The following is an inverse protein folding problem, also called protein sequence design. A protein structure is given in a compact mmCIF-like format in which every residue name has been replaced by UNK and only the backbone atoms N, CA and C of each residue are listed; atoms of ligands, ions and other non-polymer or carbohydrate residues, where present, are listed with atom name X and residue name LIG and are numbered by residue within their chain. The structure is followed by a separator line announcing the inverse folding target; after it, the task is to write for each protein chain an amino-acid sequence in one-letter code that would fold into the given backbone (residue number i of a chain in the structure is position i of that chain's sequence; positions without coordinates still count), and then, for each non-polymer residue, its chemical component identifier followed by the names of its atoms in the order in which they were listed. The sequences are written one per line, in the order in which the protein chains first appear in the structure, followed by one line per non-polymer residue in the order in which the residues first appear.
data_IF_751506132640
#
_entry.id   IF_751506132640
#
_cell.length_a   1.000
_cell.length_b   1.000
_cell.length_c   1.000
_cell.angle_alpha   90.00
_cell.angle_beta   90.00
_cell.angle_gamma   90.00
#
_symmetry.space_group_name_H-M   'P 1'
#
loop_
_entity.id
_entity.type
_entity.pdbx_description
1 polymer ?
#
# COMPACT_ATOMS: atom_id res chain seq x y z
N UNK A 1 -8.05 -8.23 13.56
CA UNK A 1 -6.75 -7.51 13.90
C UNK A 1 -6.45 -7.80 15.17
N UNK A 2 -4.83 -7.87 15.80
CA UNK A 2 -4.75 -7.96 16.85
C UNK A 2 -3.91 -6.94 16.85
N UNK A 3 -3.73 -5.63 17.77
CA UNK A 3 -3.03 -4.32 17.70
C UNK A 3 -1.77 -4.55 18.01
N UNK A 4 -0.96 -6.07 19.08
CA UNK A 4 0.04 -6.66 19.04
C UNK A 4 0.83 -6.72 17.41
N UNK A 5 0.35 -7.19 16.30
CA UNK A 5 0.92 -7.50 15.10
C UNK A 5 0.75 -6.25 14.23
N UNK A 6 0.17 -4.95 14.40
CA UNK A 6 -0.48 -4.01 13.64
C UNK A 6 1.32 -2.75 13.73
N UNK A 7 1.87 -2.41 12.74
CA UNK A 7 3.19 -1.90 12.85
C UNK A 7 2.58 -0.18 12.59
N UNK A 8 2.15 0.19 12.27
CA UNK A 8 1.99 1.48 11.29
C UNK A 8 0.81 2.17 13.29
N UNK A 9 0.23 1.32 13.45
CA UNK A 9 -0.73 1.43 14.26
C UNK A 9 -0.12 1.69 15.74
N UNK A 10 1.08 0.83 16.00
CA UNK A 10 2.08 1.15 17.29
C UNK A 10 3.03 2.03 17.19
N UNK A 11 3.15 2.60 16.14
CA UNK A 11 4.40 3.59 15.94
C UNK A 11 4.20 4.75 15.20
N UNK A 12 2.40 5.23 14.97
CA UNK A 12 1.56 6.23 14.43
C UNK A 12 1.98 7.78 15.20
N UNK A 13 1.70 7.25 16.95
CA UNK A 13 1.79 8.52 17.82
C UNK A 13 2.99 9.04 17.89
N UNK A 14 4.56 8.05 17.39
CA UNK A 14 5.36 8.47 17.52
C UNK A 14 6.50 9.14 16.47
N UNK A 15 5.63 9.69 14.95
CA UNK A 15 5.68 10.11 14.30
C UNK A 15 7.39 9.10 13.38
N UNK A 16 7.31 8.24 13.58
CA UNK A 16 8.27 7.09 12.92
C UNK A 16 8.26 7.16 11.44
N UNK A 17 6.93 6.87 11.13
CA UNK A 17 6.99 6.71 9.68
C UNK A 17 6.85 7.45 8.98
N UNK A 18 7.84 7.52 7.50
CA UNK A 18 8.04 7.84 6.51
C UNK A 18 7.47 7.52 4.98
N UNK A 19 7.50 8.29 4.50
CA UNK A 19 6.49 8.16 3.52
C UNK A 19 6.86 8.89 2.17
N UNK A 20 7.30 8.01 0.87
CA UNK A 20 7.93 8.18 0.06
C UNK A 20 6.26 8.26 -1.44
N UNK A 21 6.42 8.55 -2.51
CA UNK A 21 4.89 8.36 -3.40
C UNK A 21 5.86 9.05 -4.57
N UNK A 22 5.10 7.99 -5.66
CA UNK A 22 5.59 8.38 -7.38
C UNK A 22 4.69 9.93 -7.82
N UNK A 23 3.84 10.63 -6.85
CA UNK A 23 3.09 11.49 -6.63
C UNK A 23 1.70 11.57 -6.28
N UNK A 24 1.38 12.36 -5.43
CA UNK A 24 -0.45 12.74 -5.43
C UNK A 24 -1.04 13.68 -6.45
N UNK A 25 -2.51 13.11 -6.52
CA UNK A 25 -3.96 13.59 -7.26
C UNK A 25 -4.66 14.32 -6.05
N UNK A 26 -5.16 15.23 -6.47
CA UNK A 26 -6.24 15.76 -5.33
C UNK A 26 -7.51 14.76 -5.02
N UNK A 27 -8.31 15.08 -4.42
CA UNK A 27 -9.82 14.83 -3.85
C UNK A 27 -10.11 15.69 -3.31
N UNK A 28 -11.69 15.86 -3.74
CA UNK A 28 -12.64 16.78 -2.82
C UNK A 28 -12.41 16.28 -1.44
N UNK A 29 -12.12 16.90 -0.23
CA UNK A 29 -11.90 16.89 1.10
C UNK A 29 -12.62 17.90 1.66
N UNK A 30 -13.84 17.71 2.71
CA UNK A 30 -14.30 18.46 3.20
C UNK A 30 -14.86 19.96 3.22
N UNK A 31 -15.28 20.08 1.72
CA UNK A 31 -15.95 21.32 1.11
C UNK A 31 -14.89 21.98 0.05
N UNK A 32 -14.35 21.62 0.00
CA UNK A 32 -12.53 21.67 -1.23
C UNK A 32 -11.75 21.00 -1.88
N UNK A 33 -11.10 20.61 -2.82
CA UNK A 33 -10.17 20.21 -3.70
C UNK A 33 -9.21 20.69 -2.73
N UNK A 34 -8.42 19.25 -2.30
CA UNK A 34 -7.20 19.20 -1.80
C UNK A 34 -6.06 18.37 -2.37
N UNK A 35 -5.14 18.38 -2.55
CA UNK A 35 -3.48 17.47 -2.49
C UNK A 35 -3.66 16.36 -1.63
N UNK A 36 -4.35 15.42 -2.36
CA UNK A 36 -4.04 14.47 -0.82
C UNK A 36 -2.97 13.64 -0.41
N UNK A 37 -2.87 13.38 0.61
CA UNK A 37 -1.68 13.18 1.05
C UNK A 37 -1.27 11.53 1.40
N UNK A 38 0.08 11.56 1.55
CA UNK A 38 0.18 9.80 1.57
C UNK A 38 0.18 9.25 3.24
N UNK A 39 0.38 10.09 4.00
CA UNK A 39 0.10 10.10 5.53
C UNK A 39 -1.32 9.82 5.86
N UNK A 40 -2.15 9.92 4.79
CA UNK A 40 -3.92 9.26 4.83
C UNK A 40 -4.20 7.73 4.64
N UNK A 41 -2.96 6.85 4.22
CA UNK A 41 -3.05 5.74 3.99
C UNK A 41 -2.75 5.17 5.51
N UNK A 42 -2.07 5.34 6.48
CA UNK A 42 -1.76 5.15 7.65
C UNK A 42 -2.04 6.04 9.06
N UNK A 43 -2.71 6.92 8.63
CA UNK A 43 -3.92 7.41 9.80
C UNK A 43 -4.86 6.41 10.90
N UNK A 44 -4.67 6.74 11.76
CA UNK A 44 -5.65 5.78 12.65
C UNK A 44 -6.95 6.55 12.96
N UNK A 45 -7.61 7.31 12.25
CA UNK A 45 -8.63 7.53 11.63
C UNK A 45 -9.86 7.07 10.82
N UNK A 46 -11.01 6.95 11.18
CA UNK A 46 -12.18 6.33 10.05
C UNK A 46 -12.57 7.60 9.33
N UNK A 47 -12.07 7.27 8.14
CA UNK A 47 -12.31 8.59 7.01
C UNK A 47 -12.89 7.94 5.69
N UNK A 48 -13.40 9.08 4.92
CA UNK A 48 -13.84 8.67 3.28
C UNK A 48 -12.83 8.96 2.62
N UNK A 49 -11.95 10.14 2.98
CA UNK A 49 -10.49 10.52 2.06
C UNK A 49 -9.66 9.57 1.99
N UNK A 50 -9.05 9.57 1.23
CA UNK A 50 -7.57 8.46 0.59
C UNK A 50 -6.59 9.39 0.18
N UNK A 51 -5.27 8.53 0.28
CA UNK A 51 -4.05 8.48 -0.58
C UNK A 51 -4.74 8.54 -2.14
N UNK A 52 -4.26 9.95 -3.34
CA UNK A 52 -4.18 9.12 -4.33
C UNK A 52 -3.01 9.47 -5.08
N UNK A 53 -2.67 8.53 -5.52
CA UNK A 53 -1.24 8.25 -6.44
C UNK A 53 -1.65 9.77 -7.90
N UNK A 54 -0.47 10.08 -8.01
CA UNK A 54 -0.44 10.57 -9.82
C UNK A 54 -1.26 10.05 -10.32
N UNK A 55 -1.84 10.35 -11.62
CA UNK A 55 -2.00 9.56 -12.89
C UNK A 55 -0.96 9.42 -13.89
N UNK A 56 -0.61 8.15 -14.38
CA UNK A 56 0.22 7.87 -15.01
C UNK A 56 -0.06 8.32 -16.57
N UNK A 57 1.07 9.07 -17.14
CA UNK A 57 1.01 9.53 -18.30
C UNK A 57 0.93 8.76 -19.46
N UNK A 58 1.51 7.64 -18.99
CA UNK A 58 1.91 6.72 -20.29
C UNK A 58 1.64 5.05 -19.35
N UNK A 59 1.95 4.00 -20.36
CA UNK A 59 1.11 2.71 -19.72
C UNK A 59 2.54 2.20 -18.99
N UNK A 60 3.77 2.93 -18.62
CA UNK A 60 4.96 2.26 -17.89
C UNK A 60 4.93 3.01 -16.45
N UNK A 61 4.06 4.19 -16.65
CA UNK A 61 4.37 5.24 -15.38
C UNK A 61 3.43 4.73 -14.10
N UNK A 62 4.31 3.23 -13.37
CA UNK A 62 3.61 2.77 -12.54
C UNK A 62 3.35 3.84 -10.99
N UNK A 63 2.55 3.95 -10.36
CA UNK A 63 2.23 5.05 -9.39
C UNK A 63 2.90 3.83 -8.04
N UNK A 64 3.83 4.49 -7.15
CA UNK A 64 3.98 3.56 -6.02
C UNK A 64 4.13 4.13 -4.59
N UNK A 65 3.36 3.83 -3.62
CA UNK A 65 4.06 4.40 -2.23
C UNK A 65 5.20 3.62 -1.69
N UNK A 66 6.16 3.94 -1.02
CA UNK A 66 6.99 3.29 0.18
C UNK A 66 6.83 4.34 1.09
N UNK A 67 6.67 3.08 2.41
CA UNK A 67 7.24 3.09 3.56
C UNK A 67 8.24 2.61 4.55
N UNK A 68 9.10 3.61 5.05
CA UNK A 68 10.16 2.78 6.31
C UNK A 68 9.77 3.22 7.65
N UNK A 69 10.63 3.21 8.26
CA UNK A 69 10.67 3.51 10.39
C UNK A 69 11.70 3.90 10.42
N UNK A 70 11.75 5.11 11.00
CA UNK A 70 13.03 5.93 11.62
C UNK A 70 13.82 5.17 12.25
N UNK A 71 14.91 4.53 12.13
CA UNK A 71 15.61 3.84 12.89
C UNK A 71 15.59 2.59 13.19
N UNK A 72 14.63 1.37 12.34
CA UNK A 72 13.90 0.01 12.44
C UNK A 72 14.03 -0.88 11.34
N UNK A 73 13.84 -1.80 11.72
CA UNK A 73 14.39 -2.88 10.58
C UNK A 73 12.09 -3.38 10.89
N UNK A 74 12.13 -3.65 9.55
CA UNK A 74 10.88 -4.08 9.35
C UNK A 74 10.49 -5.63 9.55
N UNK A 75 10.35 -6.48 9.85
CA UNK A 75 10.19 -7.61 9.72
C UNK A 75 8.57 -7.73 9.29
N UNK A 76 8.48 -8.03 8.51
CA UNK A 76 7.01 -8.18 7.16
C UNK A 76 6.44 -9.47 7.75
N UNK A 77 5.09 -10.07 8.17
CA UNK A 77 4.74 -10.92 7.93
C UNK A 77 2.88 -10.85 6.97
N UNK A 78 2.93 -10.01 6.67
CA UNK A 78 1.50 -9.43 5.75
C UNK A 78 1.55 -7.91 5.71
N UNK A 79 0.03 -7.81 5.32
CA UNK A 79 -0.39 -6.41 4.80
C UNK A 79 -1.94 -6.60 5.04
N UNK A 80 -2.08 -5.44 5.80
CA UNK A 80 -3.91 -4.97 5.06
C UNK A 80 -3.58 -3.69 4.47
N UNK A 81 -5.09 -4.12 3.44
CA UNK A 81 -5.37 -2.97 2.30
C UNK A 81 -6.84 -2.91 2.32
N UNK A 82 -7.05 -1.31 2.47
CA UNK A 82 -8.26 -1.04 2.14
C UNK A 82 -8.10 -0.08 0.72
N UNK A 83 -8.55 -0.64 0.05
CA UNK A 83 -8.57 0.75 -1.44
C UNK A 83 -9.58 1.93 -1.53
N UNK A 84 -9.09 2.78 -1.78
CA UNK A 84 -9.81 4.35 -1.72
C UNK A 84 -11.52 4.26 -2.67
N UNK A 85 -11.80 5.48 -2.88
CA UNK A 85 -13.32 5.71 -3.08
C UNK A 85 -14.21 5.01 -2.19
N UNK A 86 -14.23 5.68 -0.95
CA UNK A 86 -15.44 5.64 -0.09
C UNK A 86 -16.18 5.88 -0.01
N UNK A 87 -16.07 7.14 -0.53
CA UNK A 87 -17.20 8.07 -0.31
C UNK A 87 -18.12 7.69 -1.60
N UNK A 88 -19.41 8.61 -1.36
CA UNK A 88 -20.73 7.98 -2.24
C UNK A 88 -20.54 8.44 -3.62
N UNK A 89 -19.56 8.85 -4.33
CA UNK A 89 -19.55 9.59 -5.66
C UNK A 89 -18.51 8.44 -6.14
N UNK A 90 -18.85 8.56 -7.69
CA UNK A 90 -18.42 8.21 -9.30
C UNK A 90 -17.15 8.41 -9.11
N UNK A 91 -16.52 9.44 -8.75
CA UNK A 91 -15.66 10.17 -8.67
C UNK A 91 -14.31 9.61 -7.19
N UNK A 92 -12.71 9.46 -6.97
CA UNK A 92 -12.57 9.48 -6.51
C UNK A 92 -11.12 9.93 -6.59
N UNK A 93 -10.10 9.96 -6.97
CA UNK A 93 -9.04 10.50 -7.33
C UNK A 93 -9.39 11.60 -8.64
N UNK A 94 -9.41 13.06 -8.23
CA UNK A 94 -9.26 13.93 -9.29
C UNK A 94 -8.73 15.20 -9.26
N UNK A 95 -8.44 15.76 -10.53
CA UNK A 95 -7.71 17.06 -10.84
C UNK A 95 -5.77 16.54 -10.67
N UNK A 96 -5.27 15.81 -11.71
CA UNK A 96 -3.87 16.29 -12.08
C UNK A 96 -4.10 16.77 -13.25
N UNK A 97 -2.79 18.14 -13.34
CA UNK A 97 -2.80 18.55 -14.53
C UNK A 97 -3.86 18.80 -15.31
N UNK A 98 -4.61 18.80 -15.02
CA UNK A 98 -6.30 19.20 -15.80
C UNK A 98 -6.84 17.92 -16.59
N UNK A 99 -6.88 16.90 -15.82
CA UNK A 99 -7.55 15.78 -16.37
C UNK A 99 -8.75 15.75 -15.31
N UNK A 100 -10.02 14.82 -15.97
CA UNK A 100 -10.90 14.47 -15.42
C UNK A 100 -10.52 13.40 -14.01
N UNK A 101 -11.47 13.43 -13.70
CA UNK A 101 -11.48 12.14 -12.38
C UNK A 101 -11.57 11.02 -13.04
N UNK A 102 -10.53 10.02 -12.47
CA UNK A 102 -10.33 8.70 -12.72
C UNK A 102 -10.84 8.00 -11.08
N UNK A 103 -10.88 6.50 -11.47
CA UNK A 103 -11.28 5.52 -11.12
C UNK A 103 -10.19 4.76 -10.77
N UNK A 104 -9.18 5.24 -9.73
CA UNK A 104 -8.13 4.83 -9.40
C UNK A 104 -8.32 3.72 -7.97
N UNK A 105 -8.90 2.50 -9.11
CA UNK A 105 -9.02 1.21 -8.08
C UNK A 105 -7.48 0.54 -7.96
N UNK A 106 -7.97 -0.79 -6.75
CA UNK A 106 -6.56 -1.71 -6.34
C UNK A 106 -6.85 -2.78 -7.85
N UNK A 107 -6.16 -3.07 -9.06
CA UNK A 107 -6.57 -4.21 -9.55
C UNK A 107 -5.21 -5.11 -9.58
N UNK A 108 -4.32 -4.85 -10.17
CA UNK A 108 -2.80 -5.36 -9.99
C UNK A 108 -1.89 -4.82 -9.18
N UNK A 109 -1.29 -5.42 -8.55
CA UNK A 109 -0.02 -4.46 -7.39
C UNK A 109 0.71 -5.55 -6.62
N UNK A 110 1.76 -5.04 -6.72
CA UNK A 110 2.93 -5.75 -6.02
C UNK A 110 3.45 -5.25 -4.29
N UNK A 111 3.85 -5.69 -3.47
CA UNK A 111 4.12 -5.59 -2.43
C UNK A 111 5.64 -5.90 -2.39
N UNK A 112 6.66 -4.81 -2.37
CA UNK A 112 7.93 -5.39 -2.60
C UNK A 112 8.57 -4.63 -0.99
N UNK A 113 9.70 -5.14 -0.68
CA UNK A 113 10.78 -5.06 0.12
C UNK A 113 12.18 -4.85 -0.53
N UNK A 114 12.94 -3.65 0.14
CA UNK A 114 14.48 -3.17 -0.16
C UNK A 114 15.16 -2.71 1.26
N UNK A 115 16.30 -3.12 1.16
CA UNK A 115 17.28 -2.21 2.18
C UNK A 115 18.08 -1.38 2.02
N UNK A 116 18.21 -0.58 0.45
CA UNK A 116 18.85 0.10 0.14
C UNK A 116 18.01 1.66 -0.72
N UNK A 117 16.72 1.12 -0.76
CA UNK A 117 15.95 1.64 -1.74
C UNK A 117 16.18 1.74 -3.09
N UNK A 118 16.74 0.92 -3.65
CA UNK A 118 16.82 1.09 -5.23
C UNK A 118 16.81 -0.68 -5.83
N UNK A 119 17.15 -1.81 -5.06
CA UNK A 119 16.84 -3.21 -5.56
C UNK A 119 16.19 -3.34 -4.72
N UNK A 120 14.72 -4.04 -5.38
CA UNK A 120 13.05 -4.68 -4.93
C UNK A 120 13.00 -5.48 -5.10
N UNK A 121 12.69 -6.47 -3.72
CA UNK A 121 12.21 -7.98 -4.01
C UNK A 121 10.65 -7.78 -4.01
N UNK A 122 9.97 -8.64 -4.48
CA UNK A 122 8.69 -8.58 -5.00
C UNK A 122 8.75 -9.89 -3.82
N UNK A 123 7.69 -9.76 -2.74
CA UNK A 123 7.00 -10.25 -1.54
C UNK A 123 5.89 -10.98 -1.72
N UNK A 124 4.97 -10.20 -2.46
CA UNK A 124 3.47 -10.96 -2.50
C UNK A 124 3.38 -10.02 -4.04
N UNK A 125 1.98 -11.02 -4.82
CA UNK A 125 1.62 -10.10 -5.92
C UNK A 125 0.29 -10.80 -5.97
N UNK A 126 -0.58 -9.29 -6.15
CA UNK A 126 -2.10 -9.67 -6.59
C UNK A 126 -2.31 -9.51 -7.90
N UNK A 127 -2.96 -10.36 -9.17
CA UNK A 127 -3.67 -10.45 -10.15
C UNK A 127 -4.53 -10.19 -10.24
N UNK A 128 -4.88 -8.92 -11.04
CA UNK A 128 -6.70 -8.95 -11.75
C UNK A 128 -7.55 -9.42 -10.09
N UNK A 129 -7.56 -8.67 -9.51
CA UNK A 129 -8.42 -8.13 -8.30
C UNK A 129 -9.50 -7.67 -8.20
N UNK A 130 -10.84 -8.11 -9.18
CA UNK A 130 -12.08 -7.70 -9.59
C UNK A 130 -12.84 -7.47 -8.07
N UNK A 131 -12.44 -7.96 -6.87
CA UNK A 131 -13.25 -7.21 -5.90
C UNK A 131 -12.38 -6.44 -4.84
N UNK A 132 -11.51 -5.44 -4.82
CA UNK A 132 -10.80 -4.52 -4.34
C UNK A 132 -10.96 -3.18 -5.20
N UNK A 133 -11.79 -2.91 -6.09
CA UNK A 133 -12.44 -2.06 -6.26
C UNK A 133 -12.72 -0.29 -5.99
N UNK A 134 -13.71 -0.84 -4.88
CA UNK A 134 -14.19 0.38 -4.18
C UNK A 134 -14.35 0.20 -2.81
N UNK A 135 -13.78 0.91 -1.97
CA UNK A 135 -13.59 0.95 -0.33
C UNK A 135 -13.58 -0.61 0.54
N UNK A 136 -12.59 -1.64 -0.39
CA UNK A 136 -12.58 -3.17 -0.63
C UNK A 136 -11.61 -3.33 0.27
N UNK A 137 -11.65 -4.28 1.30
CA UNK A 137 -10.68 -4.50 2.13
C UNK A 137 -10.26 -5.67 2.20
N UNK A 138 -8.87 -6.03 1.92
CA UNK A 138 -8.05 -7.17 2.50
C UNK A 138 -7.42 -7.76 3.27
N UNK A 139 -6.45 -8.69 3.87
CA UNK A 139 -5.55 -9.02 4.58
C UNK A 139 -4.91 -9.62 3.94
N UNK A 140 -3.74 -9.65 3.80
CA UNK A 140 -2.66 -10.94 3.50
C UNK A 140 -1.76 -11.37 4.47
N UNK A 141 -1.62 -12.15 4.38
CA UNK A 141 -0.86 -12.95 5.48
C UNK A 141 0.49 -14.05 4.53
N UNK A 142 1.84 -13.84 5.21
CA UNK A 142 2.73 -14.63 4.48
C UNK A 142 2.96 -15.97 5.15
N UNK A 143 3.39 -17.06 4.17
CA UNK A 143 4.26 -18.04 4.51
C UNK A 143 5.50 -17.94 5.87
N UNK A 144 6.42 -16.65 5.34
CA UNK A 144 7.25 -16.67 5.77
C UNK A 144 7.59 -15.23 6.27
N UNK A 145 8.54 -14.70 6.80
CA UNK A 145 9.02 -13.35 7.64
C UNK A 145 10.14 -12.55 6.41
N UNK A 146 10.04 -11.15 6.24
CA UNK A 146 10.99 -10.83 5.03
C UNK A 146 11.26 -9.52 6.09
N UNK A 147 12.55 -9.41 6.46
CA UNK A 147 13.04 -7.98 7.13
C UNK A 147 13.52 -7.24 6.14
N UNK A 148 13.17 -6.29 6.41
CA UNK A 148 13.42 -4.73 5.05
C UNK A 148 13.63 -3.61 6.03
N UNK A 149 14.40 -2.31 5.26
CA UNK A 149 13.96 -1.17 5.71
C UNK A 149 13.24 -0.18 5.14
N UNK A 150 12.63 -1.02 3.64
CA UNK A 150 11.77 -0.22 3.08
C UNK A 150 10.53 -1.03 2.36
N UNK A 151 9.99 -0.39 2.54
CA UNK A 151 8.30 -1.73 1.88
C UNK A 151 7.95 -0.72 1.26
N UNK A 152 7.60 -1.25 -0.04
CA UNK A 152 6.49 -0.78 -1.33
C UNK A 152 5.78 -1.16 -1.74
N UNK A 153 4.29 -0.36 -2.15
CA UNK A 153 3.12 -1.07 -2.48
C UNK A 153 3.41 -0.22 -4.50
N UNK A 154 3.14 -0.97 -5.18
CA UNK A 154 3.22 -0.20 -6.67
C UNK A 154 2.24 -1.45 -7.38
N UNK A 155 1.88 -0.30 -8.08
CA UNK A 155 0.62 -1.15 -9.34
C UNK A 155 1.09 -1.95 -10.33
N UNK A 156 1.34 -2.80 -10.38
CA UNK A 156 1.84 -3.21 -11.91
C UNK A 156 0.56 -3.62 -13.11
N UNK A 157 -0.49 -3.54 -13.01
CA UNK A 157 -1.71 -3.44 -14.46
C UNK A 157 -2.85 -2.35 -13.79
N UNK A 158 -3.00 -1.37 -14.63
CA UNK A 158 -4.21 -0.38 -14.22
C UNK A 158 -6.11 -1.33 -14.40
N UNK A 159 -6.58 -0.81 -13.88
CA UNK A 159 -7.90 -1.45 -14.20
C UNK A 159 -8.17 -1.27 -15.20
N UNK A 160 -9.20 -2.28 -15.95
CA UNK A 160 -9.74 -2.28 -17.38
C UNK A 160 -10.56 -1.24 -17.33
N UNK A 161 -10.01 -0.28 -18.79
CA UNK A 161 -10.09 0.87 -19.32
C UNK A 161 -9.97 2.39 -18.82
N UNK A 162 -9.04 1.91 -17.57
CA UNK A 162 -8.92 2.84 -16.40
C UNK A 162 -7.04 3.18 -16.93
N UNK A 163 -6.46 4.60 -15.98
CA UNK A 163 -4.95 4.89 -16.32
C UNK A 163 -4.36 4.39 -15.30
N UNK A 164 -3.30 4.36 -15.42
CA UNK A 164 -2.31 3.93 -14.16
C UNK A 164 -2.44 4.93 -12.94
N UNK A 165 -3.16 4.41 -11.75
CA UNK A 165 -3.18 5.48 -11.01
C UNK A 165 -3.54 4.32 -9.20
N UNK A 166 -3.30 4.70 -8.25
CA UNK A 166 -3.79 4.06 -7.11
C UNK A 166 -4.95 5.21 -5.92
N UNK A 167 -5.86 4.17 -5.24
CA UNK A 167 -6.27 5.49 -4.24
C UNK A 167 -5.95 3.97 -3.38
N UNK A 168 -5.55 4.57 -1.74
CA UNK A 168 -5.48 4.38 -1.05
C UNK A 168 -6.42 4.74 0.28
N UNK A 169 -7.34 4.08 0.89
CA UNK A 169 -7.67 4.40 2.03
C UNK A 169 -6.89 4.27 3.56
N UNK A 170 -6.38 2.97 3.11
CA UNK A 170 -5.87 2.51 4.78
C UNK A 170 -5.05 1.72 4.22
N UNK A 171 -3.96 1.62 4.98
CA UNK A 171 -2.87 0.27 4.63
C UNK A 171 -2.34 0.11 6.26
N UNK A 172 -1.84 -1.31 6.52
CA UNK A 172 -1.02 -1.59 7.71
C UNK A 172 -0.45 -2.56 7.42
N UNK A 173 0.77 -2.46 7.64
CA UNK A 173 1.71 -3.33 7.76
C UNK A 173 1.89 -4.60 8.85
N UNK A 174 1.37 -5.91 8.65
CA UNK A 174 1.40 -6.60 9.59
C UNK A 174 2.94 -7.23 10.39
N UNK A 175 3.26 -7.59 11.67
CA UNK A 175 4.44 -7.92 11.35
C UNK A 175 5.25 -7.35 13.19
N UNK A 176 6.54 -7.25 12.97
CA UNK A 176 7.09 -6.74 14.10
C UNK A 176 8.75 -5.51 13.72
N UNK A 177 8.67 -4.61 15.10
CA UNK A 177 10.04 -3.96 14.44
C UNK A 177 10.97 -4.31 15.14
N UNK A 178 12.30 -4.54 14.85
CA UNK A 178 13.92 -4.39 15.65
C UNK A 178 14.32 -3.43 15.74
N UNK A 179 15.12 -3.26 16.76
CA UNK A 179 15.85 -2.03 17.44
C UNK A 179 17.13 -2.57 16.45
N UNK A 180 17.65 -1.45 15.65
CA UNK A 180 18.84 -1.77 14.89
C UNK A 180 19.62 -1.08 13.67
N UNK A 181 20.67 -0.22 14.17
CA UNK A 181 20.81 0.35 12.49
C UNK A 181 21.85 -0.45 11.68
N UNK A 182 21.95 -1.94 12.84
CA UNK A 182 22.52 -3.09 11.70
C UNK A 182 21.33 -3.96 10.63
N UNK A 183 21.51 -3.36 9.52
CA UNK A 183 21.34 -4.95 8.49
C UNK A 183 22.65 -6.16 8.40
N UNK A 184 22.65 -6.62 9.50
CA UNK A 184 23.50 -7.70 8.83
C UNK A 184 23.91 -8.39 7.61
N UNK A 185 25.14 -7.38 7.01
CA UNK A 185 24.65 -8.21 5.18
C UNK A 185 25.06 -9.32 5.22
N UNK A 186 24.95 -10.03 6.14
CA UNK A 186 25.52 -11.67 5.68
C UNK A 186 24.43 -12.66 6.35
N UNK A 187 23.37 -12.35 6.02
CA UNK A 187 21.90 -13.42 5.88
C UNK A 187 21.30 -13.02 4.40
N UNK A 188 22.08 -13.24 3.50
CA UNK A 188 22.01 -14.29 2.33
C UNK A 188 21.47 -15.74 2.62
N UNK A 189 20.44 -15.84 2.66
CA UNK A 189 19.52 -17.28 2.60
C UNK A 189 18.68 -16.76 1.49
N UNK A 190 19.01 -17.27 0.39
CA UNK A 190 17.84 -17.30 -0.63
C UNK A 190 17.87 -18.46 -1.12
N UNK A 191 15.93 -18.87 -0.87
CA UNK A 191 15.64 -19.95 -1.24
C UNK A 191 14.60 -19.09 -2.31
N UNK A 192 15.32 -19.25 -3.87
CA UNK A 192 14.38 -18.67 -4.69
C UNK A 192 13.03 -18.96 -5.82
N UNK A 193 12.54 -19.80 -4.55
CA UNK A 193 11.34 -21.05 -4.99
C UNK A 193 10.06 -20.93 -4.38
N UNK A 194 9.68 -19.23 -3.46
CA UNK A 194 8.45 -19.71 -2.87
C UNK A 194 7.55 -18.20 -2.96
N UNK A 195 7.25 -17.99 -4.54
CA UNK A 195 6.51 -16.48 -4.63
C UNK A 195 5.48 -17.47 -4.18
N UNK A 196 4.33 -16.81 -3.10
CA UNK A 196 3.09 -17.61 -2.34
C UNK A 196 2.12 -16.96 -3.28
N UNK A 197 1.86 -17.51 -4.29
CA UNK A 197 0.99 -16.99 -5.22
C UNK A 197 -0.26 -18.08 -5.09
N UNK A 198 -1.93 -17.10 -4.65
CA UNK A 198 -2.84 -17.56 -3.76
C UNK A 198 -2.88 -17.43 -2.18
N UNK A 199 -3.28 -16.12 -2.04
CA UNK A 199 -3.99 -15.90 -0.91
C UNK A 199 -5.55 -16.79 -0.50
N UNK A 200 -5.48 -17.54 0.39
CA UNK A 200 -6.86 -17.92 0.44
C UNK A 200 -7.75 -16.83 1.18
N UNK A 201 -8.73 -16.10 0.35
CA UNK A 201 -9.87 -15.42 0.89
C UNK A 201 -10.54 -16.40 2.46
N UNK A 202 -10.36 -16.38 3.07
CA UNK A 202 -11.62 -17.16 3.91
C UNK A 202 -12.90 -16.43 3.85
N UNK A 203 -13.96 -16.63 3.50
CA UNK A 203 -15.16 -16.30 3.54
C UNK A 203 -15.73 -16.47 5.10
N UNK A 204 -15.64 -15.72 5.37
CA UNK A 204 -16.61 -15.83 6.77
C UNK A 204 -17.85 -16.00 6.59
N UNK A 205 -18.67 -17.20 6.81
CA UNK A 205 -19.91 -17.71 6.39
C UNK A 205 -20.47 -17.22 7.76
N UNK A 206 -21.39 -15.84 7.84
CA UNK A 206 -22.51 -15.42 8.38
C UNK A 206 -23.20 -17.17 8.69
N UNK A 207 -23.14 -16.84 10.54
CA UNK A 207 -24.68 -17.12 10.59
C UNK A 207 -25.74 -16.76 10.65
#
# INVERSE_FOLDING_TARGET
MTDLNSIFKNVYKQNLIETYVSGSASQYINGSIQITKPEYTYDQVEKRYDWCSNIGKTQTDYPWIIYTIKNRIINLKGYYLKSGCCDDGNTCCCYDDNEYCCFCCMYSWSLQVSNDNKTWKTVHKVEKDEEMKICKEKTYHFSETYSAKYVRLIQDEACPQERLCMAINKLELLGKLSEGNEIDTDEEIYDDEDVSIIGHVSKNQVK
#
